data_IF_870683637578
#
_entry.id   IF_870683637578
#
_cell.length_a   1.000
_cell.length_b   1.000
_cell.length_c   1.000
_cell.angle_alpha   90.00
_cell.angle_beta   90.00
_cell.angle_gamma   90.00
#
_symmetry.space_group_name_H-M   'P 1'
#
loop_
_entity.id
_entity.type
_entity.pdbx_description
1 polymer ?
#
# COMPACT_ATOMS: atom_id res chain seq x y z
N UNK A 1 22.15 -14.56 -40.97
CA UNK A 1 23.06 -14.06 -39.99
C UNK A 1 22.82 -14.12 -39.14
N UNK A 2 23.44 -15.11 -37.75
CA UNK A 2 23.06 -15.36 -36.64
C UNK A 2 22.77 -14.38 -35.70
N UNK A 3 21.99 -14.96 -35.11
CA UNK A 3 20.88 -14.08 -34.11
C UNK A 3 21.94 -13.65 -33.15
N UNK A 4 22.61 -12.46 -32.38
CA UNK A 4 23.51 -12.25 -31.44
C UNK A 4 22.49 -12.23 -30.08
N UNK A 5 22.91 -13.38 -29.38
CA UNK A 5 22.32 -13.84 -28.40
C UNK A 5 21.87 -11.76 -27.14
N UNK A 6 20.57 -12.38 -26.81
CA UNK A 6 20.64 -11.56 -25.42
C UNK A 6 20.18 -11.85 -24.42
N UNK A 7 20.43 -11.06 -23.19
CA UNK A 7 20.22 -11.53 -22.06
C UNK A 7 19.60 -10.39 -20.67
N UNK A 8 19.08 -11.47 -20.19
CA UNK A 8 18.18 -10.40 -19.27
C UNK A 8 18.36 -10.49 -17.67
N UNK A 9 18.23 -9.36 -17.26
CA UNK A 9 18.34 -9.58 -15.71
C UNK A 9 16.85 -10.58 -14.94
N UNK A 10 17.41 -11.22 -14.21
CA UNK A 10 16.01 -11.93 -13.35
C UNK A 10 15.74 -11.10 -11.79
N UNK A 11 16.10 -10.41 -11.75
CA UNK A 11 15.94 -9.14 -10.79
C UNK A 11 15.47 -7.88 -11.25
N UNK A 12 15.58 -7.26 -12.01
CA UNK A 12 15.11 -6.01 -13.00
C UNK A 12 14.64 -5.96 -14.19
N UNK A 13 14.84 -7.17 -14.97
CA UNK A 13 14.03 -6.96 -16.04
C UNK A 13 15.22 -6.17 -17.36
N UNK A 14 16.41 -6.05 -17.06
CA UNK A 14 17.19 -5.05 -17.86
C UNK A 14 18.03 -6.03 -18.66
N UNK A 15 18.25 -5.79 -20.24
CA UNK A 15 18.39 -6.64 -21.36
C UNK A 15 19.52 -6.31 -21.62
N UNK A 16 21.14 -7.33 -21.84
CA UNK A 16 21.60 -6.81 -22.93
C UNK A 16 22.36 -7.97 -23.54
N UNK A 17 23.24 -7.16 -24.31
CA UNK A 17 23.62 -8.01 -25.49
C UNK A 17 25.00 -8.72 -25.07
N UNK A 18 25.39 -8.92 -23.55
CA UNK A 18 26.55 -9.70 -22.89
C UNK A 18 25.86 -10.10 -22.18
N UNK A 19 26.42 -11.50 -21.94
CA UNK A 19 26.35 -11.45 -20.13
C UNK A 19 27.52 -10.77 -19.45
N UNK A 20 27.03 -10.60 -18.34
CA UNK A 20 27.91 -10.19 -17.41
C UNK A 20 27.40 -10.96 -15.98
N UNK A 21 28.76 -11.24 -14.56
CA UNK A 21 28.15 -11.48 -13.51
C UNK A 21 27.19 -10.68 -12.54
N UNK A 22 27.28 -9.61 -13.18
CA UNK A 22 26.87 -8.43 -12.19
C UNK A 22 25.37 -7.31 -13.00
N UNK A 23 24.54 -7.14 -12.87
CA UNK A 23 23.77 -6.39 -13.85
C UNK A 23 24.35 -4.61 -13.36
N UNK A 24 24.40 -4.17 -14.63
CA UNK A 24 24.60 -2.95 -14.74
C UNK A 24 23.84 -2.29 -14.21
N UNK A 25 22.66 -1.90 -14.19
CA UNK A 25 20.94 -1.78 -14.19
C UNK A 25 21.01 -1.22 -12.92
N UNK A 26 20.69 -2.87 -11.93
CA UNK A 26 20.12 -2.88 -10.52
C UNK A 26 21.20 -3.61 -9.34
N UNK A 27 22.76 -3.35 -10.24
CA UNK A 27 23.38 -3.77 -9.31
C UNK A 27 24.20 -5.38 -8.44
N UNK A 28 22.76 -6.36 -8.83
CA UNK A 28 22.90 -7.44 -8.26
C UNK A 28 23.44 -8.40 -8.87
N UNK A 29 24.15 -9.44 -8.28
CA UNK A 29 24.97 -10.57 -8.73
C UNK A 29 24.50 -11.61 -9.17
N UNK A 30 24.69 -12.39 -10.58
CA UNK A 30 24.18 -14.09 -10.95
C UNK A 30 22.98 -13.77 -11.32
N UNK A 31 22.45 -12.59 -11.56
CA UNK A 31 21.22 -12.49 -12.13
C UNK A 31 20.85 -12.10 -13.84
N UNK A 32 22.19 -11.91 -14.17
CA UNK A 32 21.94 -12.10 -16.46
C UNK A 32 22.07 -13.34 -16.58
N UNK A 33 20.74 -13.64 -16.77
CA UNK A 33 20.55 -15.35 -17.95
C UNK A 33 20.39 -15.09 -19.45
N UNK A 34 20.33 -15.99 -20.03
CA UNK A 34 20.75 -16.13 -21.93
C UNK A 34 19.32 -16.19 -21.98
N UNK A 35 18.12 -15.33 -22.95
CA UNK A 35 17.39 -15.09 -23.33
C UNK A 35 17.00 -16.21 -24.13
N UNK A 36 16.45 -17.37 -24.28
CA UNK A 36 16.34 -18.36 -25.48
C UNK A 36 15.44 -17.38 -26.57
N UNK A 37 16.02 -16.74 -27.29
CA UNK A 37 15.45 -16.19 -28.82
C UNK A 37 13.98 -15.67 -28.64
N UNK A 38 13.72 -14.49 -28.07
CA UNK A 38 12.67 -13.62 -28.34
C UNK A 38 12.47 -13.99 -30.12
N UNK A 39 11.56 -14.18 -30.67
CA UNK A 39 11.07 -14.69 -31.94
C UNK A 39 10.56 -13.04 -32.04
N UNK A 40 11.17 -11.99 -32.54
CA UNK A 40 10.60 -10.90 -32.82
C UNK A 40 9.95 -9.86 -32.12
N UNK A 41 10.68 -9.18 -31.24
CA UNK A 41 10.64 -7.74 -30.97
C UNK A 41 10.49 -7.23 -32.22
N UNK A 42 9.55 -5.53 -31.78
CA UNK A 42 9.19 -4.79 -33.25
C UNK A 42 10.60 -4.48 -33.64
N UNK A 43 9.89 -4.72 -35.23
CA UNK A 43 10.84 -4.47 -36.17
C UNK A 43 11.84 -3.14 -35.79
N UNK A 44 13.28 -3.50 -36.06
CA UNK A 44 14.23 -2.28 -35.75
C UNK A 44 13.84 -0.94 -36.88
N UNK A 45 13.60 -0.91 -37.99
CA UNK A 45 12.90 0.05 -38.13
C UNK A 45 11.30 -0.35 -38.74
N UNK A 46 10.30 0.96 -39.20
CA UNK A 46 8.75 1.07 -39.36
C UNK A 46 8.55 0.30 -40.98
N UNK A 47 10.07 -0.07 -41.09
CA UNK A 47 8.92 -0.77 -42.83
C UNK A 47 8.07 -0.29 -43.87
N UNK A 48 8.70 -0.11 -44.84
CA UNK A 48 7.89 0.59 -45.81
C UNK A 48 6.13 0.74 -45.99
N UNK A 49 6.02 0.33 -45.20
CA UNK A 49 4.19 0.21 -45.20
C UNK A 49 3.94 1.71 -44.58
N UNK A 50 3.12 2.40 -44.81
CA UNK A 50 2.31 3.42 -44.02
C UNK A 50 1.53 2.93 -43.09
N UNK A 51 1.55 3.05 -41.89
CA UNK A 51 0.64 3.02 -40.73
C UNK A 51 -0.79 3.37 -41.29
N UNK A 52 -1.71 2.59 -40.11
CA UNK A 52 -3.23 3.63 -40.52
C UNK A 52 -2.99 4.41 -40.06
N UNK A 53 -4.09 5.54 -39.96
CA UNK A 53 -4.14 6.78 -39.50
C UNK A 53 -5.49 6.39 -37.84
N UNK A 54 -4.75 7.10 -37.21
CA UNK A 54 -5.46 7.21 -35.97
C UNK A 54 -6.58 8.50 -36.07
N UNK A 55 -7.66 8.47 -35.30
CA UNK A 55 -8.93 8.98 -35.44
C UNK A 55 -8.25 9.80 -33.94
N UNK A 56 -7.98 11.03 -33.91
CA UNK A 56 -7.75 11.98 -33.27
C UNK A 56 -9.12 13.16 -32.35
N UNK A 57 -8.91 12.79 -30.94
CA UNK A 57 -9.84 13.76 -30.27
C UNK A 57 -9.82 15.12 -29.63
N UNK A 58 -10.13 16.20 -29.56
CA UNK A 58 -9.75 17.51 -28.82
C UNK A 58 -10.20 16.90 -27.53
N UNK A 59 -9.09 17.95 -26.54
CA UNK A 59 -9.39 17.50 -25.22
C UNK A 59 -10.98 18.47 -24.51
N UNK A 60 -11.15 19.30 -25.88
CA UNK A 60 -12.52 19.75 -25.20
C UNK A 60 -13.81 19.31 -25.76
N UNK A 61 -13.66 17.99 -26.55
CA UNK A 61 -14.91 17.17 -26.25
C UNK A 61 -15.21 16.70 -25.19
N UNK A 62 -16.27 16.87 -24.87
CA UNK A 62 -17.01 16.74 -23.38
C UNK A 62 -17.48 15.62 -23.22
N UNK A 63 -16.73 14.46 -23.38
CA UNK A 63 -17.04 13.19 -23.12
C UNK A 63 -17.22 12.98 -21.63
N UNK A 64 -18.31 12.58 -20.96
CA UNK A 64 -18.77 12.26 -19.71
C UNK A 64 -18.00 11.13 -19.37
N UNK A 65 -17.11 11.22 -18.33
CA UNK A 65 -16.31 10.07 -17.62
C UNK A 65 -17.28 8.80 -17.42
N UNK A 66 -17.23 7.39 -17.94
CA UNK A 66 -18.13 6.33 -17.81
C UNK A 66 -17.98 6.30 -16.29
N UNK A 67 -19.43 5.91 -15.47
CA UNK A 67 -19.69 5.95 -14.42
C UNK A 67 -18.86 4.92 -13.65
N UNK A 68 -18.21 5.15 -12.00
CA UNK A 68 -17.64 4.29 -11.36
C UNK A 68 -18.56 2.97 -10.85
N UNK A 69 -18.46 1.60 -11.07
CA UNK A 69 -18.75 0.77 -10.16
C UNK A 69 -18.73 0.41 -9.16
N UNK A 70 -19.23 0.47 -8.20
CA UNK A 70 -18.98 0.32 -6.71
C UNK A 70 -19.29 -1.34 -6.39
N UNK A 71 -18.97 -2.45 -6.02
CA UNK A 71 -18.75 -3.25 -5.31
C UNK A 71 -19.77 -3.26 -4.10
N UNK A 72 -20.24 -2.30 -3.39
CA UNK A 72 -20.10 -2.36 -1.89
C UNK A 72 -19.77 -2.80 -0.77
N UNK A 73 -18.46 -3.12 -1.18
CA UNK A 73 -17.51 -3.16 0.31
C UNK A 73 -16.64 -1.65 0.33
N UNK A 74 -16.84 -0.48 1.28
CA UNK A 74 -16.68 0.53 1.13
C UNK A 74 -15.49 0.78 1.56
N UNK A 75 -14.36 -0.27 1.93
CA UNK A 75 -13.15 0.38 1.59
C UNK A 75 -12.55 -0.17 1.01
N UNK A 76 -13.12 -1.19 0.04
CA UNK A 76 -12.59 -1.70 -1.22
C UNK A 76 -12.95 -0.30 -1.95
N UNK A 77 -14.07 0.24 -2.25
CA UNK A 77 -14.23 1.15 -3.44
C UNK A 77 -13.65 2.18 -2.93
N UNK A 78 -13.43 2.78 -1.64
CA UNK A 78 -12.84 3.24 -1.33
C UNK A 78 -10.75 3.73 -1.63
N UNK A 79 -10.35 2.56 -1.43
CA UNK A 79 -8.81 2.31 -2.08
C UNK A 79 -8.56 2.74 -3.88
N UNK A 80 -10.34 1.76 -4.70
CA UNK A 80 -9.91 2.50 -5.74
C UNK A 80 -10.43 4.00 -6.17
N UNK A 81 -10.71 4.60 -5.13
CA UNK A 81 -11.16 6.25 -5.85
C UNK A 81 -12.14 6.61 -5.47
N UNK A 82 -13.72 5.56 -5.08
CA UNK A 82 -14.90 5.47 -5.56
C UNK A 82 -15.20 4.78 -6.26
N UNK A 83 -14.80 3.46 -6.20
CA UNK A 83 -15.35 2.07 -7.36
C UNK A 83 -14.41 2.18 -8.34
N UNK A 84 -14.85 0.95 -9.20
CA UNK A 84 -13.88 0.27 -10.37
C UNK A 84 -14.17 1.14 -11.31
N UNK A 85 -13.29 1.45 -12.07
CA UNK A 85 -13.47 2.70 -13.57
C UNK A 85 -13.14 1.21 -14.62
N UNK A 86 -14.17 1.25 -15.71
CA UNK A 86 -14.39 0.63 -16.73
C UNK A 86 -12.88 0.27 -17.58
N UNK A 87 -12.40 -0.31 -18.31
CA UNK A 87 -11.57 -0.46 -19.33
C UNK A 87 -9.84 -0.47 -18.51
N UNK A 88 -10.28 -0.09 -17.07
CA UNK A 88 -9.01 -0.54 -15.54
C UNK A 88 -8.09 -1.58 -15.74
N UNK A 89 -7.28 -1.38 -15.28
CA UNK A 89 -6.23 -2.80 -14.73
C UNK A 89 -5.59 -2.27 -13.49
N UNK A 90 -6.03 -3.20 -12.77
CA UNK A 90 -5.59 -3.42 -11.38
C UNK A 90 -4.54 -4.52 -11.19
N UNK A 91 -3.76 -3.81 -10.35
CA UNK A 91 -2.75 -4.91 -9.36
C UNK A 91 -3.18 -4.51 -7.95
N UNK A 92 -3.13 -6.41 -7.72
CA UNK A 92 -3.24 -6.01 -5.84
C UNK A 92 -1.95 -7.07 -5.32
N UNK A 93 -1.16 -6.51 -4.88
CA UNK A 93 -0.09 -7.02 -4.31
C UNK A 93 -0.09 -7.48 -2.61
N UNK A 94 0.93 -8.54 -2.40
CA UNK A 94 1.00 -8.26 -1.22
C UNK A 94 1.76 -9.77 -0.71
N UNK A 95 1.72 -10.22 0.72
CA UNK A 95 2.81 -11.71 0.99
C UNK A 95 1.28 -12.80 0.89
N UNK A 96 1.97 -13.86 0.09
CA UNK A 96 1.17 -15.20 0.40
C UNK A 96 0.36 -15.43 1.74
N UNK A 97 -0.73 -15.68 1.62
CA UNK A 97 -1.93 -15.72 2.89
C UNK A 97 -1.96 -14.74 3.42
N UNK A 98 -2.07 -13.27 3.19
CA UNK A 98 -2.29 -11.83 3.36
C UNK A 98 -3.95 -11.65 3.62
N UNK A 99 -4.71 -12.60 2.56
CA UNK A 99 -6.52 -12.40 2.25
C UNK A 99 -6.60 -12.33 0.85
N UNK A 100 -5.84 -11.45 -0.20
CA UNK A 100 -5.91 -10.99 -1.30
C UNK A 100 -6.80 -11.92 -1.95
N UNK A 101 -6.74 -13.53 -2.23
CA UNK A 101 -7.57 -14.28 -3.32
C UNK A 101 -9.71 -14.13 -1.88
N UNK A 102 -9.20 -14.17 -0.98
CA UNK A 102 -10.36 -14.07 -0.65
C UNK A 102 -10.91 -12.55 -0.39
N UNK A 103 -10.41 -11.28 -0.54
CA UNK A 103 -10.88 -10.33 -0.49
C UNK A 103 -11.75 -10.26 -1.96
N UNK A 104 -10.56 -10.54 -3.41
CA UNK A 104 -11.19 -10.52 -4.34
C UNK A 104 -12.37 -11.30 -4.91
N UNK A 105 -12.40 -12.31 -4.28
CA UNK A 105 -13.25 -13.36 -4.67
C UNK A 105 -14.19 -12.82 -3.98
N UNK A 106 -14.70 -12.34 -2.66
CA UNK A 106 -16.01 -11.52 -2.24
C UNK A 106 -16.40 -10.41 -3.02
N UNK A 107 -15.26 -9.59 -3.32
CA UNK A 107 -15.62 -8.35 -4.43
C UNK A 107 -15.86 -8.71 -5.96
N UNK A 108 -15.53 -9.67 -6.08
CA UNK A 108 -16.47 -10.60 -7.54
C UNK A 108 -17.42 -10.79 -7.15
N UNK A 109 -17.74 -11.18 -6.08
CA UNK A 109 -19.20 -11.58 -5.80
C UNK A 109 -20.33 -10.68 -5.75
N UNK A 110 -19.71 -9.65 -5.02
CA UNK A 110 -20.29 -8.22 -5.10
C UNK A 110 -20.83 -7.93 -6.17
N UNK A 111 -19.36 -7.40 -7.21
CA UNK A 111 -20.07 -7.06 -8.37
C UNK A 111 -20.59 -7.97 -9.58
N UNK A 112 -20.70 -9.09 -9.35
CA UNK A 112 -21.54 -9.98 -10.17
C UNK A 112 -22.82 -10.04 -9.60
N UNK A 113 -23.47 -9.89 -8.13
CA UNK A 113 -24.55 -9.31 -7.87
C UNK A 113 -25.06 -7.93 -8.11
N UNK A 114 -24.54 -7.00 -8.20
CA UNK A 114 -24.30 -5.79 -8.81
C UNK A 114 -24.90 -5.60 -10.36
N UNK A 115 -24.76 -6.97 -10.89
CA UNK A 115 -25.04 -7.34 -12.43
C UNK A 115 -23.50 -7.06 -13.23
N UNK A 116 -23.05 -6.88 -12.56
CA UNK A 116 -21.42 -7.14 -13.48
C UNK A 116 -21.43 -8.21 -14.00
N UNK A 117 -21.15 -8.79 -14.99
CA UNK A 117 -20.73 -9.92 -15.75
C UNK A 117 -19.29 -10.43 -15.50
N UNK A 118 -19.09 -11.20 -14.05
CA UNK A 118 -17.81 -11.12 -13.93
C UNK A 118 -17.13 -12.60 -14.22
N UNK A 119 -15.66 -12.75 -14.07
CA UNK A 119 -15.08 -13.79 -14.59
C UNK A 119 -13.86 -13.67 -13.59
N UNK A 120 -13.66 -15.10 -12.65
CA UNK A 120 -12.38 -15.26 -12.16
C UNK A 120 -11.51 -16.24 -12.54
N UNK A 121 -10.48 -15.89 -12.94
CA UNK A 121 -9.68 -16.98 -13.52
C UNK A 121 -7.88 -17.49 -12.14
N UNK A 122 -8.43 -18.88 -11.70
CA UNK A 122 -7.18 -19.15 -10.76
C UNK A 122 -6.67 -19.97 -11.44
N UNK A 123 -5.32 -19.22 -11.48
CA UNK A 123 -3.74 -19.84 -11.95
C UNK A 123 -3.41 -21.16 -11.18
N UNK A 124 -3.86 -20.62 -9.69
CA UNK A 124 -3.07 -21.62 -8.35
C UNK A 124 -4.30 -23.09 -7.94
N UNK A 125 -5.43 -22.76 -8.41
CA UNK A 125 -6.13 -23.37 -7.30
C UNK A 125 -7.25 -23.73 -8.53
N UNK A 126 -7.22 -25.33 -7.95
CA UNK A 126 -8.60 -25.62 -9.36
C UNK A 126 -9.81 -25.26 -9.06
N UNK A 127 -10.85 -25.40 -9.89
CA UNK A 127 -12.07 -24.52 -9.08
C UNK A 127 -12.66 -25.17 -8.55
N UNK A 128 -12.46 -26.32 -8.28
CA UNK A 128 -13.39 -26.94 -7.00
C UNK A 128 -13.18 -26.50 -5.43
N UNK A 129 -11.83 -26.24 -5.77
CA UNK A 129 -11.13 -25.72 -4.47
C UNK A 129 -11.58 -24.17 -4.32
N UNK A 130 -11.60 -23.15 -4.98
CA UNK A 130 -12.51 -22.13 -4.89
C UNK A 130 -13.74 -21.81 -4.95
N UNK A 131 -14.59 -23.21 -5.24
CA UNK A 131 -15.92 -22.64 -4.72
C UNK A 131 -15.77 -23.37 -3.45
N UNK A 132 -15.56 -24.68 -2.89
CA UNK A 132 -15.54 -24.83 -1.81
C UNK A 132 -14.60 -23.25 -0.27
N UNK A 133 -13.76 -22.97 -0.93
CA UNK A 133 -13.88 -21.28 -0.48
C UNK A 133 -15.16 -20.07 -0.77
N UNK A 134 -15.61 -20.36 -1.99
CA UNK A 134 -16.74 -19.68 -1.91
C UNK A 134 -18.18 -19.51 -0.92
N UNK A 135 -18.40 -21.04 -0.53
CA UNK A 135 -19.03 -21.79 -0.20
C UNK A 135 -18.75 -21.62 2.01
N UNK A 136 -17.70 -21.35 2.04
CA UNK A 136 -17.53 -20.83 3.34
C UNK A 136 -17.42 -19.99 3.62
N UNK A 137 -17.70 -18.66 2.64
CA UNK A 137 -17.28 -16.83 2.71
C UNK A 137 -19.22 -16.92 2.35
N UNK A 138 -19.54 -18.00 1.89
CA UNK A 138 -21.22 -17.91 1.95
C UNK A 138 -21.42 -16.83 0.62
N UNK A 139 -21.25 -17.39 -0.25
CA UNK A 139 -20.88 -16.63 -1.86
C UNK A 139 -21.33 -17.64 -3.29
N UNK A 140 -21.74 -18.91 -2.55
CA UNK A 140 -21.97 -19.57 -3.21
C UNK A 140 -22.97 -19.94 -4.25
N UNK A 141 -23.65 -18.87 -4.05
CA UNK A 141 -25.33 -18.55 -4.96
C UNK A 141 -24.90 -17.03 -6.05
N UNK A 142 -23.41 -16.49 -5.95
CA UNK A 142 -22.91 -14.93 -6.50
C UNK A 142 -22.54 -16.15 -8.47
N UNK A 143 -23.15 -15.25 -9.58
CA UNK A 143 -23.10 -15.52 -10.60
C UNK A 143 -22.09 -15.11 -11.34
N UNK A 144 -20.57 -15.17 -10.36
CA UNK A 144 -19.18 -15.39 -11.06
C UNK A 144 -19.21 -16.80 -11.60
N UNK A 145 -18.37 -16.68 -12.71
CA UNK A 145 -17.58 -17.52 -13.66
C UNK A 145 -16.32 -17.62 -13.40
N UNK A 146 -16.25 -18.99 -12.90
CA UNK A 146 -15.25 -19.86 -12.79
C UNK A 146 -14.03 -20.32 -14.26
N UNK A 147 -12.74 -20.18 -13.90
CA UNK A 147 -12.10 -20.96 -14.89
C UNK A 147 -10.82 -21.19 -14.09
N UNK A 148 -10.37 -22.26 -14.27
CA UNK A 148 -8.51 -22.95 -13.69
C UNK A 148 -8.31 -23.06 -14.69
N UNK A 149 -7.24 -22.18 -15.18
CA UNK A 149 -6.01 -21.94 -16.10
C UNK A 149 -5.45 -20.85 -16.33
N UNK A 150 -4.39 -21.65 -16.79
CA UNK A 150 -2.78 -20.50 -16.71
C UNK A 150 -2.04 -20.64 -18.15
N UNK A 151 -3.13 -20.82 -19.45
CA UNK A 151 -2.31 -20.42 -20.78
C UNK A 151 -2.86 -19.14 -21.17
N UNK A 152 -2.07 -18.31 -21.16
CA UNK A 152 -2.80 -16.96 -21.54
C UNK A 152 -3.71 -16.90 -22.78
N UNK A 153 -3.35 -17.47 -23.53
CA UNK A 153 -3.81 -17.12 -24.94
C UNK A 153 -5.39 -18.05 -24.68
N UNK A 154 -6.11 -19.32 -24.07
CA UNK A 154 -6.82 -19.70 -23.73
C UNK A 154 -7.95 -18.72 -22.87
N UNK A 155 -7.53 -18.21 -21.94
CA UNK A 155 -7.81 -16.89 -21.31
C UNK A 155 -8.21 -15.82 -22.19
N UNK A 156 -7.44 -15.21 -23.18
CA UNK A 156 -7.98 -13.91 -24.21
C UNK A 156 -9.05 -14.50 -25.01
N UNK A 157 -8.84 -15.41 -25.44
CA UNK A 157 -9.98 -16.44 -25.92
C UNK A 157 -11.67 -16.17 -25.80
N UNK A 158 -11.24 -16.80 -24.34
CA UNK A 158 -12.66 -17.10 -23.89
C UNK A 158 -12.83 -15.53 -22.84
N UNK A 159 -12.30 -14.89 -22.68
CA UNK A 159 -12.60 -13.29 -22.70
C UNK A 159 -13.25 -12.22 -23.52
N UNK A 160 -12.60 -12.71 -24.70
CA UNK A 160 -12.85 -11.94 -25.92
C UNK A 160 -14.22 -13.08 -26.50
N UNK A 161 -14.60 -14.33 -26.11
CA UNK A 161 -16.42 -14.42 -26.19
C UNK A 161 -17.59 -14.45 -25.06
N UNK A 162 -16.81 -14.69 -23.82
CA UNK A 162 -17.59 -14.20 -22.95
C UNK A 162 -18.12 -12.64 -23.14
N UNK A 163 -17.18 -11.89 -23.60
CA UNK A 163 -17.35 -10.35 -22.81
C UNK A 163 -17.16 -9.88 -21.10
N UNK A 164 -16.97 -10.20 -20.60
CA UNK A 164 -16.99 -10.21 -19.32
C UNK A 164 -16.45 -8.19 -18.98
N UNK A 165 -17.30 -7.88 -18.10
CA UNK A 165 -17.10 -6.24 -17.42
C UNK A 165 -15.88 -6.58 -16.74
N UNK A 166 -15.79 -7.36 -16.30
CA UNK A 166 -14.93 -7.30 -14.97
C UNK A 166 -13.87 -9.23 -14.96
N UNK A 167 -12.83 -9.03 -15.27
CA UNK A 167 -12.25 -10.36 -14.73
C UNK A 167 -11.04 -10.33 -13.93
N UNK A 168 -10.80 -10.80 -13.22
CA UNK A 168 -9.92 -11.28 -12.04
C UNK A 168 -9.02 -12.49 -12.22
N UNK A 169 -7.49 -12.08 -12.32
CA UNK A 169 -6.58 -13.16 -12.71
C UNK A 169 -5.61 -13.43 -11.57
N UNK A 170 -5.81 -14.28 -11.05
CA UNK A 170 -5.42 -14.98 -9.37
C UNK A 170 -3.78 -16.42 -9.59
N UNK A 171 -3.11 -16.17 -9.85
CA UNK A 171 -2.18 -15.07 -9.95
C UNK A 171 -1.29 -14.80 -11.50
N UNK A 172 -1.06 -13.43 -11.61
CA UNK A 172 0.10 -13.32 -12.90
C UNK A 172 0.97 -14.32 -13.01
N UNK A 173 1.48 -14.30 -11.50
CA UNK A 173 2.79 -15.15 -11.73
C UNK A 173 2.72 -16.53 -12.40
N UNK A 174 1.84 -17.10 -12.03
CA UNK A 174 1.43 -18.51 -12.57
C UNK A 174 0.81 -18.36 -14.11
N UNK A 175 0.58 -17.25 -14.80
CA UNK A 175 0.18 -17.06 -16.11
C UNK A 175 1.28 -17.43 -17.23
N UNK A 176 1.35 -17.89 -18.03
CA UNK A 176 1.60 -18.12 -19.21
C UNK A 176 1.91 -17.64 -20.71
N UNK A 177 2.67 -17.25 -21.75
CA UNK A 177 2.52 -16.84 -23.05
C UNK A 177 3.12 -17.82 -23.58
N UNK A 178 2.44 -18.85 -24.41
CA UNK A 178 3.33 -19.82 -25.30
C UNK A 178 4.25 -19.26 -26.65
N UNK A 179 4.31 -17.84 -26.82
CA UNK A 179 4.96 -17.15 -27.41
C UNK A 179 6.69 -16.38 -26.72
N UNK A 180 6.37 -17.13 -25.60
CA UNK A 180 7.56 -16.17 -24.70
C UNK A 180 8.55 -17.89 -24.32
N UNK A 181 9.87 -18.02 -24.93
CA UNK A 181 10.47 -19.27 -24.26
C UNK A 181 11.28 -18.88 -23.02
N UNK A 182 10.72 -18.85 -22.00
CA UNK A 182 10.61 -18.81 -20.67
C UNK A 182 9.44 -19.50 -19.87
N UNK A 183 10.47 -20.07 -18.47
CA UNK A 183 9.45 -20.78 -17.47
C UNK A 183 8.06 -19.89 -16.66
N UNK A 184 7.31 -20.27 -16.53
CA UNK A 184 6.34 -20.01 -15.70
C UNK A 184 7.03 -18.71 -14.67
N UNK A 185 6.57 -17.91 -14.30
CA UNK A 185 6.68 -17.07 -13.35
C UNK A 185 8.46 -16.61 -13.28
N UNK A 186 8.52 -16.76 -14.47
CA UNK A 186 9.61 -15.51 -14.84
C UNK A 186 9.37 -14.58 -14.91
N UNK A 187 10.45 -13.32 -14.73
CA UNK A 187 9.88 -12.01 -15.40
C UNK A 187 9.39 -11.83 -16.63
N UNK A 188 10.23 -12.20 -17.88
CA UNK A 188 9.81 -12.03 -19.18
C UNK A 188 8.29 -12.62 -20.01
N UNK A 189 8.23 -13.84 -18.47
CA UNK A 189 6.16 -14.32 -18.68
C UNK A 189 5.45 -13.62 -18.02
N UNK A 190 6.15 -13.30 -16.62
CA UNK A 190 4.95 -12.29 -15.73
C UNK A 190 4.82 -10.89 -16.49
N UNK A 191 5.99 -9.91 -17.31
CA UNK A 191 5.84 -9.15 -18.18
C UNK A 191 5.12 -8.87 -19.15
N UNK A 192 5.10 -10.44 -20.09
CA UNK A 192 4.34 -10.87 -21.42
C UNK A 192 2.99 -10.97 -20.84
N UNK A 193 2.49 -11.31 -19.60
CA UNK A 193 0.99 -11.52 -19.44
C UNK A 193 0.66 -10.71 -19.05
N UNK A 194 1.31 -9.49 -18.57
CA UNK A 194 0.69 -8.32 -18.19
C UNK A 194 0.42 -7.43 -18.97
N UNK A 195 1.23 -7.26 -19.65
CA UNK A 195 1.07 -6.51 -21.84
C UNK A 195 -0.25 -6.93 -21.78
N UNK A 196 0.04 -8.32 -22.24
CA UNK A 196 -1.41 -8.60 -22.94
C UNK A 196 -2.57 -8.67 -22.09
N UNK A 197 -2.76 -8.78 -21.24
CA UNK A 197 -3.96 -8.49 -20.03
C UNK A 197 -4.24 -6.89 -20.06
N UNK A 198 -3.23 -6.15 -20.09
CA UNK A 198 -3.58 -4.62 -19.92
C UNK A 198 -3.79 -3.97 -21.45
N UNK A 199 -3.52 -4.71 -22.66
CA UNK A 199 -3.95 -4.17 -24.08
C UNK A 199 -4.97 -4.99 -23.92
N UNK A 200 -5.74 -5.76 -23.63
CA UNK A 200 -6.91 -6.26 -23.84
C UNK A 200 -8.12 -5.76 -23.20
N UNK A 201 -7.88 -5.77 -21.78
CA UNK A 201 -8.50 -4.65 -20.65
C UNK A 201 -8.75 -3.07 -21.79
N UNK A 202 -8.06 -2.47 -22.11
CA UNK A 202 -8.20 -0.91 -23.08
C UNK A 202 -8.90 -1.29 -24.09
N UNK A 203 -8.65 -2.45 -25.18
CA UNK A 203 -9.06 -2.70 -26.26
C UNK A 203 -10.78 -2.90 -26.52
N UNK A 204 -11.34 -3.83 -25.42
CA UNK A 204 -12.33 -4.51 -25.22
C UNK A 204 -13.34 -3.81 -24.10
N UNK A 205 -12.48 -3.13 -23.37
CA UNK A 205 -13.28 -2.53 -22.55
C UNK A 205 -13.29 -2.54 -21.15
N UNK A 206 -12.58 -4.44 -20.68
CA UNK A 206 -13.03 -4.93 -19.82
C UNK A 206 -11.88 -4.40 -18.33
N UNK A 207 -12.47 -4.57 -17.32
CA UNK A 207 -11.66 -4.18 -16.41
C UNK A 207 -10.78 -4.96 -15.92
N UNK A 208 -9.45 -5.29 -15.51
CA UNK A 208 -9.15 -6.88 -14.99
C UNK A 208 -8.26 -6.34 -13.82
N UNK A 209 -8.38 -7.32 -12.80
CA UNK A 209 -7.50 -7.42 -12.12
C UNK A 209 -6.72 -8.54 -11.27
N UNK A 210 -5.48 -7.90 -11.29
CA UNK A 210 -3.90 -8.72 -11.37
C UNK A 210 -4.08 -8.74 -10.17
N UNK A 211 -4.17 -10.60 -9.56
CA UNK A 211 -3.45 -10.93 -7.86
C UNK A 211 -1.69 -10.86 -8.41
N UNK A 212 -1.00 -10.13 -7.42
CA UNK A 212 0.96 -10.59 -7.73
C UNK A 212 0.97 -10.51 -6.34
N UNK A 213 1.93 -11.84 -5.94
CA UNK A 213 2.83 -12.25 -4.71
C UNK A 213 4.04 -11.01 -4.86
N UNK A 214 3.99 -10.66 -3.70
CA UNK A 214 5.39 -9.82 -3.41
C UNK A 214 6.31 -11.15 -2.75
N UNK A 215 8.25 -10.89 -3.11
CA UNK A 215 9.06 -11.35 -2.33
C UNK A 215 9.26 -11.15 -1.09
N UNK A 216 9.95 -11.54 -0.33
CA UNK A 216 10.36 -11.22 1.02
C UNK A 216 10.60 -10.26 1.54
N UNK A 217 11.54 -9.27 0.74
CA UNK A 217 11.83 -7.65 0.43
C UNK A 217 10.36 -6.83 -0.13
N UNK A 218 9.78 -7.38 0.12
CA UNK A 218 8.37 -6.50 0.16
C UNK A 218 8.48 -6.01 -1.60
N UNK A 219 8.95 -6.76 -2.16
CA UNK A 219 8.38 -6.12 -3.98
C UNK A 219 8.15 -7.57 -4.32
N UNK A 220 6.99 -7.37 -5.83
CA UNK A 220 6.36 -7.84 -6.12
C UNK A 220 7.16 -8.80 -7.06
N UNK A 221 7.05 -10.32 -6.95
CA UNK A 221 7.74 -11.49 -8.10
C UNK A 221 7.31 -10.62 -9.43
N UNK A 222 9.10 -10.12 -9.91
CA UNK A 222 8.26 -9.81 -11.03
C UNK A 222 8.96 -8.12 -11.36
N UNK A 223 9.62 -8.21 -12.43
CA UNK A 223 9.79 -6.33 -11.88
C UNK A 223 9.34 -5.48 -12.05
N UNK A 224 9.18 -4.12 -10.98
CA UNK A 224 8.73 -3.18 -11.23
C UNK A 224 7.67 -2.84 -12.29
N UNK A 225 8.09 -3.11 -13.44
CA UNK A 225 7.78 -3.17 -14.80
C UNK A 225 6.28 -3.33 -14.68
N UNK A 226 5.65 -3.92 -14.22
CA UNK A 226 4.34 -4.27 -13.93
C UNK A 226 3.50 -3.55 -13.23
N UNK A 227 3.81 -2.66 -12.14
CA UNK A 227 3.88 -1.30 -11.93
C UNK A 227 3.43 -0.61 -12.49
N UNK A 228 4.60 -0.11 -13.44
CA UNK A 228 3.94 1.05 -14.29
C UNK A 228 3.33 0.20 -15.50
N UNK A 229 2.44 -0.49 -15.77
CA UNK A 229 1.75 -1.26 -16.56
C UNK A 229 0.19 -0.67 -16.42
N UNK A 230 0.08 -1.15 -15.03
CA UNK A 230 -1.10 -0.92 -14.41
C UNK A 230 -1.87 0.39 -14.42
N UNK A 231 -3.31 0.98 -14.20
CA UNK A 231 -3.41 2.35 -14.14
C UNK A 231 -3.59 2.09 -12.38
N UNK A 232 -3.58 1.38 -11.23
CA UNK A 232 -3.46 1.43 -9.97
C UNK A 232 -3.25 0.64 -9.50
N UNK A 233 -2.41 0.48 -8.47
CA UNK A 233 -1.64 -0.38 -7.30
C UNK A 233 -2.29 -0.23 -6.00
N UNK A 234 -2.67 -1.72 -6.02
CA UNK A 234 -2.75 -1.81 -4.03
C UNK A 234 -2.01 -2.51 -3.85
N UNK A 235 -1.86 -2.24 -2.48
CA UNK A 235 -0.60 -3.54 -1.84
C UNK A 235 -1.54 -3.66 -0.29
N UNK A 236 -1.77 -4.77 -0.31
CA UNK A 236 -1.97 -5.51 0.93
C UNK A 236 -1.17 -6.13 2.23
N UNK A 237 -1.16 -4.96 3.14
CA UNK A 237 -0.32 -4.78 4.34
C UNK A 237 -0.69 -5.69 5.79
N UNK A 238 0.08 -6.21 6.01
CA UNK A 238 -0.53 -6.57 7.36
C UNK A 238 0.47 -7.64 8.29
N UNK A 239 0.58 -8.03 9.74
CA UNK A 239 1.53 -9.10 9.83
C UNK A 239 0.14 -10.34 10.13
N UNK A 240 1.01 -11.53 10.29
CA UNK A 240 0.47 -13.07 10.03
C UNK A 240 -0.16 -13.12 10.95
N UNK A 241 0.42 -12.50 12.23
CA UNK A 241 -0.35 -12.69 13.88
C UNK A 241 -1.64 -11.86 14.31
N UNK A 242 -1.85 -10.28 13.22
CA UNK A 242 -2.84 -9.63 13.53
C UNK A 242 -4.51 -9.98 12.64
N UNK A 243 -5.43 -9.71 13.82
CA UNK A 243 -6.70 -9.56 12.95
C UNK A 243 -6.53 -8.65 11.72
N UNK A 244 -6.56 -8.27 11.95
CA UNK A 244 -6.38 -6.71 10.67
C UNK A 244 -5.25 -6.56 9.76
N UNK A 245 -6.08 -6.32 8.73
CA UNK A 245 -5.40 -6.23 7.43
C UNK A 245 -5.49 -4.63 6.38
N UNK A 246 -4.82 -3.87 6.09
CA UNK A 246 -4.27 -2.65 5.36
C UNK A 246 -4.51 -3.02 3.83
N UNK A 247 -5.31 -2.02 3.25
CA UNK A 247 -5.32 -2.31 1.54
C UNK A 247 -5.16 -1.04 0.99
N UNK A 248 -3.68 -0.70 0.64
CA UNK A 248 -2.93 0.71 0.50
C UNK A 248 -3.44 1.01 -1.34
N UNK A 249 -3.43 2.01 -1.39
CA UNK A 249 -3.40 2.37 -2.77
C UNK A 249 -1.84 3.37 -3.10
N UNK A 250 -1.32 2.50 -3.67
CA UNK A 250 0.42 2.94 -4.15
C UNK A 250 0.25 3.59 -4.79
N UNK A 251 -0.44 3.36 -5.73
CA UNK A 251 -0.81 4.40 -7.10
C UNK A 251 -1.80 4.19 -7.67
N UNK A 252 -2.78 5.56 -8.12
CA UNK A 252 -4.04 5.54 -8.14
C UNK A 252 -4.14 6.65 -9.56
N UNK A 253 -4.52 6.11 -10.79
CA UNK A 253 -4.88 7.14 -12.24
C UNK A 253 -5.83 8.00 -11.83
N UNK A 254 -6.90 7.28 -11.38
CA UNK A 254 -8.00 7.90 -11.64
C UNK A 254 -8.72 8.58 -9.52
N UNK A 255 -7.69 8.53 -9.01
CA UNK A 255 -8.24 8.84 -7.33
C UNK A 255 -6.41 8.92 -6.57
N UNK A 256 -7.20 10.12 -5.25
CA UNK A 256 -5.75 9.55 -4.49
C UNK A 256 -4.94 8.86 -4.73
N UNK A 257 -3.57 8.60 -4.59
CA UNK A 257 -2.68 7.59 -4.05
C UNK A 257 -2.41 7.91 -2.60
N UNK A 258 -2.19 7.38 -1.73
CA UNK A 258 -1.98 6.44 -0.29
C UNK A 258 -3.46 6.03 0.77
N UNK A 259 -4.25 6.45 -0.27
CA UNK A 259 -5.87 5.80 0.69
C UNK A 259 -5.68 5.01 0.97
N UNK A 260 -6.40 4.60 2.21
CA UNK A 260 -6.03 2.86 2.68
C UNK A 260 -7.66 2.19 3.10
N UNK A 261 -7.86 1.23 3.02
CA UNK A 261 -8.90 0.47 3.54
C UNK A 261 -8.81 -0.39 4.67
N UNK A 262 -9.16 -0.80 5.57
CA UNK A 262 -8.80 -1.47 6.80
C UNK A 262 -10.07 -2.42 6.83
N UNK A 263 -9.64 -3.89 6.82
CA UNK A 263 -10.16 -4.77 6.85
C UNK A 263 -9.67 -5.73 8.17
N UNK A 264 -10.96 -6.83 8.99
CA UNK A 264 -10.67 -7.68 10.12
C UNK A 264 -10.79 -8.96 9.04
N UNK A 265 -10.23 -9.73 9.59
CA UNK A 265 -10.03 -11.08 8.94
C UNK A 265 -10.86 -11.87 10.53
N UNK A 266 -12.12 -12.86 9.84
CA UNK A 266 -13.23 -13.29 10.22
C UNK A 266 -13.25 -14.49 9.52
N UNK A 267 -13.85 -15.41 10.76
CA UNK A 267 -13.91 -16.76 10.17
C UNK A 267 -14.80 -17.09 8.58
N UNK A 268 -15.42 -15.67 8.72
CA UNK A 268 -15.95 -15.54 7.25
C UNK A 268 -15.94 -14.83 6.17
N UNK A 269 -14.17 -14.85 6.54
CA UNK A 269 -13.53 -13.62 5.35
C UNK A 269 -12.96 -12.38 5.92
N UNK A 270 -12.95 -11.60 5.12
CA UNK A 270 -12.25 -10.02 5.55
C UNK A 270 -13.28 -9.11 5.55
N UNK A 271 -13.86 -8.42 6.75
CA UNK A 271 -15.11 -7.57 7.03
C UNK A 271 -14.49 -6.57 7.24
N UNK A 272 -15.30 -5.30 6.52
CA UNK A 272 -14.04 -3.93 7.21
C UNK A 272 -14.81 -3.17 7.94
N UNK A 273 -13.72 -2.59 8.45
CA UNK A 273 -13.42 -1.72 9.27
C UNK A 273 -13.60 -0.22 9.68
N UNK A 274 -14.89 0.07 9.79
CA UNK A 274 -15.76 1.73 9.49
C UNK A 274 -14.74 2.55 10.40
N UNK A 275 -14.28 2.41 11.58
CA UNK A 275 -13.64 2.63 12.25
C UNK A 275 -12.06 2.25 12.83
N UNK A 276 -11.46 2.73 11.82
CA UNK A 276 -9.58 2.17 11.92
C UNK A 276 -9.23 2.74 13.19
N UNK A 277 -9.34 3.78 13.47
CA UNK A 277 -8.53 4.34 14.74
C UNK A 277 -9.21 3.65 16.17
N UNK A 278 -10.35 3.27 15.83
CA UNK A 278 -10.73 2.22 17.22
C UNK A 278 -9.72 1.51 17.64
N UNK A 279 -9.11 0.39 16.21
CA UNK A 279 -8.11 -0.29 16.91
C UNK A 279 -6.96 -0.09 16.87
N UNK A 280 -6.77 0.78 16.41
CA UNK A 280 -4.96 1.41 15.90
C UNK A 280 -4.45 2.05 17.79
N UNK A 281 -5.42 2.39 18.60
CA UNK A 281 -5.82 2.53 19.74
C UNK A 281 -5.92 1.90 21.11
N UNK A 282 -4.85 1.77 21.98
CA UNK A 282 -4.97 0.69 23.49
C UNK A 282 -6.47 1.24 24.02
N UNK A 283 -7.23 -0.14 24.56
CA UNK A 283 -8.20 0.60 25.69
C UNK A 283 -7.95 1.45 26.60
N UNK A 284 -8.97 2.79 26.34
CA UNK A 284 -8.54 3.93 27.22
C UNK A 284 -8.60 3.39 28.82
N UNK A 285 -7.46 3.17 29.26
CA UNK A 285 -7.07 2.98 30.70
C UNK A 285 -6.28 4.18 31.57
N UNK A 286 -5.68 3.91 32.35
CA UNK A 286 -4.55 5.07 33.31
C UNK A 286 -3.83 5.20 32.05
N UNK A 287 -3.53 6.71 31.79
CA UNK A 287 -2.08 6.88 31.06
C UNK A 287 -0.66 6.44 31.43
N UNK A 288 -0.09 5.82 30.30
CA UNK A 288 0.84 5.19 30.71
C UNK A 288 2.17 5.29 29.96
N UNK A 289 3.19 5.76 31.15
CA UNK A 289 4.06 6.59 30.49
C UNK A 289 4.93 6.07 28.83
N UNK A 290 5.31 6.51 28.34
CA UNK A 290 5.88 6.33 26.52
C UNK A 290 4.73 5.63 25.43
N UNK A 291 3.23 5.96 26.33
CA UNK A 291 2.29 5.75 24.98
C UNK A 291 1.50 7.29 24.53
N UNK A 292 1.56 7.66 23.35
CA UNK A 292 1.09 8.86 22.91
C UNK A 292 0.55 8.84 21.78
N UNK A 293 -1.35 9.49 21.68
CA UNK A 293 -1.86 9.12 20.01
C UNK A 293 -1.58 10.31 19.50
N UNK A 294 -1.05 10.26 17.70
CA UNK A 294 -0.63 10.87 16.89
C UNK A 294 -1.93 10.81 16.18
N UNK A 295 -2.57 12.18 16.23
CA UNK A 295 -3.52 12.32 14.74
C UNK A 295 -2.90 12.46 13.47
N UNK A 296 -2.95 11.45 12.63
CA UNK A 296 -2.35 11.37 11.25
C UNK A 296 -2.97 11.42 10.28
N UNK A 297 -3.06 11.34 8.94
CA UNK A 297 -3.61 11.32 7.75
C UNK A 297 -2.78 10.09 6.87
N UNK A 298 -3.68 9.44 6.05
CA UNK A 298 -3.51 8.62 5.30
C UNK A 298 -4.38 8.34 4.13
N UNK A 299 -3.56 9.27 3.03
CA UNK A 299 -4.11 9.87 1.85
C UNK A 299 -5.14 10.85 2.34
N UNK A 300 -6.92 10.78 2.31
CA UNK A 300 -7.51 11.72 3.11
C UNK A 300 -8.19 11.19 3.79
N UNK A 301 -7.92 10.29 4.45
CA UNK A 301 -8.44 9.39 5.77
C UNK A 301 -7.64 10.11 6.84
N UNK A 302 -8.40 10.34 7.63
CA UNK A 302 -7.57 10.56 8.93
C UNK A 302 -7.85 9.95 10.15
N UNK A 303 -6.26 9.21 10.49
CA UNK A 303 -6.34 7.79 11.35
C UNK A 303 -5.48 8.24 12.52
N UNK A 304 -6.50 7.72 13.72
CA UNK A 304 -5.56 7.95 15.01
C UNK A 304 -4.28 6.68 15.70
N UNK A 305 -3.35 7.07 15.70
CA UNK A 305 -2.73 5.89 15.91
C UNK A 305 -1.85 5.85 17.01
N UNK A 306 -1.55 5.32 17.70
CA UNK A 306 -0.91 5.03 19.13
C UNK A 306 0.74 4.74 19.18
N UNK A 307 1.29 5.63 19.38
CA UNK A 307 2.97 5.17 19.06
C UNK A 307 3.24 5.01 20.73
N UNK A 308 4.05 3.89 20.69
CA UNK A 308 4.49 3.33 22.15
C UNK A 308 6.02 2.95 22.09
N UNK A 309 6.81 4.26 23.10
CA UNK A 309 8.27 4.03 23.22
C UNK A 309 8.42 3.42 24.63
N UNK A 310 9.74 2.68 24.86
CA UNK A 310 9.99 2.31 25.81
C UNK A 310 11.63 2.90 25.73
N UNK A 311 12.50 3.63 27.20
CA UNK A 311 13.72 3.55 26.84
C UNK A 311 14.09 3.14 28.39
N UNK A 312 15.01 2.52 28.53
CA UNK A 312 15.87 1.62 29.66
C UNK A 312 17.21 1.71 29.35
N UNK A 313 18.05 1.78 30.55
CA UNK A 313 19.42 1.54 30.37
C UNK A 313 20.21 0.60 29.66
N UNK A 314 21.00 1.18 28.97
CA UNK A 314 21.86 -0.29 28.06
C UNK A 314 22.72 -1.02 28.72
N UNK A 315 22.86 -2.58 28.63
CA UNK A 315 23.68 -3.43 29.25
C UNK A 315 24.82 -3.64 28.41
N UNK A 316 24.54 -3.08 27.00
CA UNK A 316 25.89 -3.05 26.19
C UNK A 316 26.37 -1.67 25.73
N UNK A 317 27.73 -2.20 25.32
CA UNK A 317 28.91 -0.28 24.96
C UNK A 317 27.86 -0.18 23.78
N UNK A 318 26.96 -0.59 22.97
CA UNK A 318 26.31 -0.34 21.29
C UNK A 318 24.79 -0.01 22.09
N UNK A 319 23.88 1.12 22.39
CA UNK A 319 22.79 1.18 22.53
C UNK A 319 22.00 0.54 21.57
N UNK A 320 20.88 -0.06 21.76
CA UNK A 320 20.28 -0.82 20.90
C UNK A 320 19.35 0.57 20.17
N UNK A 321 18.61 0.52 18.68
CA UNK A 321 17.68 1.07 18.40
C UNK A 321 16.54 0.01 17.80
N UNK A 322 15.38 -0.19 18.29
CA UNK A 322 14.21 -1.04 17.78
C UNK A 322 13.30 -0.30 17.16
N UNK A 323 12.61 -0.23 16.03
CA UNK A 323 11.67 0.49 15.53
C UNK A 323 10.42 -0.88 14.61
N UNK A 324 9.32 -0.45 15.14
CA UNK A 324 8.26 -1.56 14.35
C UNK A 324 7.39 -0.04 14.01
N UNK A 325 6.87 -0.58 12.47
CA UNK A 325 5.52 0.77 12.42
C UNK A 325 6.55 2.05 11.93
N UNK A 326 7.31 2.18 11.99
CA UNK A 326 8.01 3.34 11.50
C UNK A 326 9.72 3.94 11.39
N UNK A 327 9.98 4.45 10.37
CA UNK A 327 11.29 4.48 9.55
C UNK A 327 12.00 4.62 10.83
N UNK A 328 13.63 3.77 11.02
CA UNK A 328 14.69 3.99 11.79
C UNK A 328 15.68 5.28 11.67
N UNK A 329 15.31 5.59 10.42
CA UNK A 329 16.30 6.91 10.29
C UNK A 329 15.42 8.33 10.84
N UNK A 330 14.39 8.44 10.85
CA UNK A 330 13.46 9.03 11.31
C UNK A 330 14.10 9.33 12.91
N UNK A 331 13.24 8.15 13.42
CA UNK A 331 14.26 8.16 14.56
C UNK A 331 15.41 9.28 15.28
N UNK A 332 16.36 8.19 14.57
CA UNK A 332 17.81 8.75 14.68
C UNK A 332 18.13 9.79 14.45
N UNK A 333 17.14 10.40 13.41
CA UNK A 333 17.27 12.06 13.41
C UNK A 333 16.28 13.16 14.55
N UNK A 334 15.21 12.60 14.95
CA UNK A 334 14.64 12.99 16.53
C UNK A 334 15.80 12.87 17.39
N UNK A 335 16.08 11.36 17.98
CA UNK A 335 17.16 11.33 19.02
C UNK A 335 18.05 12.14 19.17
N UNK A 336 18.43 12.87 17.71
CA UNK A 336 19.71 13.94 17.59
C UNK A 336 19.77 15.35 17.67
N UNK A 337 17.87 15.92 17.38
CA UNK A 337 17.50 16.64 17.88
C UNK A 337 17.21 16.98 19.25
N UNK A 338 16.51 16.01 19.61
CA UNK A 338 16.59 16.08 21.06
C UNK A 338 17.28 16.12 22.43
N UNK A 339 18.44 15.49 21.85
CA UNK A 339 19.81 15.65 22.50
C UNK A 339 20.51 17.17 21.69
N UNK A 340 21.22 17.41 20.81
CA UNK A 340 21.11 18.66 20.40
C UNK A 340 20.79 19.81 20.23
N UNK A 341 19.63 19.98 20.74
CA UNK A 341 18.73 21.32 20.70
C UNK A 341 18.09 21.44 22.18
N UNK A 342 17.73 20.07 23.08
CA UNK A 342 17.12 20.29 24.04
C UNK A 342 18.12 19.80 25.09
N UNK A 343 19.14 19.47 24.70
CA UNK A 343 20.15 19.08 26.22
C UNK A 343 19.75 17.73 26.47
N UNK A 344 19.02 16.53 26.01
CA UNK A 344 18.43 15.69 26.35
C UNK A 344 19.08 14.60 25.42
N UNK A 345 19.84 13.81 26.34
CA UNK A 345 20.75 12.98 25.09
C UNK A 345 19.73 11.60 25.70
N UNK A 346 19.92 10.73 24.69
CA UNK A 346 19.91 9.23 24.66
C UNK A 346 21.37 8.37 24.50
N UNK A 347 22.07 8.69 24.83
CA UNK A 347 23.42 7.89 24.77
C UNK A 347 23.00 7.14 26.49
N UNK A 348 24.11 5.74 25.95
CA UNK A 348 23.75 4.59 26.83
C UNK A 348 22.58 3.91 27.13
N UNK A 349 21.05 4.57 26.53
CA UNK A 349 19.67 3.77 26.79
C UNK A 349 19.54 3.38 25.33
N UNK A 350 18.94 2.12 25.59
CA UNK A 350 18.10 1.01 24.82
C UNK A 350 16.21 1.91 24.29
N UNK A 351 16.57 2.08 23.40
CA UNK A 351 14.84 2.89 23.01
C UNK A 351 14.25 1.65 21.57
N UNK A 352 13.28 1.25 22.16
CA UNK A 352 12.31 0.53 21.45
C UNK A 352 10.96 1.81 20.95
N UNK A 353 10.90 1.58 19.71
CA UNK A 353 9.26 2.25 19.33
C UNK A 353 8.43 1.02 18.75
N UNK A 354 7.16 1.12 18.85
CA UNK A 354 6.25 0.43 18.09
C UNK A 354 5.12 1.24 17.89
N UNK A 355 4.59 0.82 16.81
CA UNK A 355 3.28 2.00 16.29
C UNK A 355 2.32 0.83 16.53
N UNK A 356 1.70 1.15 17.24
CA UNK A 356 0.07 0.22 17.65
C UNK A 356 -0.73 -0.47 16.43
N UNK A 357 -1.50 -1.96 16.45
CA UNK A 357 -1.92 -2.29 15.13
C UNK A 357 -1.51 -2.83 14.39
N UNK A 358 0.27 -2.78 14.52
CA UNK A 358 1.01 -3.34 12.92
C UNK A 358 0.74 -1.87 12.02
N UNK A 359 0.18 -1.20 11.93
CA UNK A 359 0.42 -0.36 11.12
C UNK A 359 1.71 0.53 10.96
N UNK A 360 2.09 0.82 9.26
CA UNK A 360 2.97 1.50 9.16
C UNK A 360 2.89 3.06 8.69
N UNK A 361 3.18 3.62 9.96
CA UNK A 361 3.24 5.63 9.79
C UNK A 361 4.33 5.64 8.91
N UNK A 362 4.11 6.35 7.87
CA UNK A 362 5.35 7.44 7.03
C UNK A 362 5.04 8.79 6.58
N UNK A 363 4.41 9.47 7.86
CA UNK A 363 3.49 10.73 8.05
C UNK A 363 4.65 11.45 9.14
N UNK A 364 5.65 12.87 8.01
CA UNK A 364 6.66 13.62 8.53
C UNK A 364 5.69 14.19 10.22
N UNK A 365 4.20 14.30 9.87
CA UNK A 365 3.34 15.07 11.13
C UNK A 365 3.18 13.82 12.46
N UNK A 366 4.21 12.93 12.58
CA UNK A 366 4.35 11.91 13.14
C UNK A 366 5.38 12.72 14.53
N UNK A 367 6.44 13.20 13.82
CA UNK A 367 7.85 13.30 14.92
C UNK A 367 7.25 13.81 16.05
N UNK A 368 6.43 14.89 16.50
CA UNK A 368 6.23 15.34 17.70
C UNK A 368 5.63 14.42 18.69
N UNK A 369 4.94 12.98 17.69
CA UNK A 369 3.93 12.36 18.96
C UNK A 369 4.91 11.18 19.57
N UNK A 370 6.17 11.04 18.06
CA UNK A 370 7.41 10.11 18.52
C UNK A 370 8.41 10.67 19.87
N UNK A 371 8.89 12.16 19.31
CA UNK A 371 9.47 13.19 20.65
C UNK A 371 8.66 12.65 21.79
N UNK A 372 7.20 13.02 21.91
CA UNK A 372 6.23 12.82 23.08
C UNK A 372 6.38 11.54 23.86
N UNK A 373 6.40 10.41 22.97
CA UNK A 373 6.45 9.48 23.41
C UNK A 373 7.58 8.90 23.75
N UNK A 374 9.03 9.35 23.33
CA UNK A 374 10.30 8.85 23.73
C UNK A 374 10.63 9.99 25.02
N UNK A 375 10.14 10.66 25.52
CA UNK A 375 10.17 11.66 26.53
C UNK A 375 9.55 11.33 27.95
N UNK A 376 8.14 11.04 27.24
CA UNK A 376 7.61 10.46 28.24
C UNK A 376 7.65 8.80 28.76
N UNK A 377 8.58 8.33 28.20
CA UNK A 377 8.86 7.23 28.44
C UNK A 377 10.45 7.55 29.24
N UNK A 378 10.86 8.43 28.80
CA UNK A 378 12.11 8.86 29.81
C UNK A 378 11.96 9.30 30.66
N UNK A 379 10.95 10.15 30.92
CA UNK A 379 10.76 10.82 32.06
C UNK A 379 10.02 10.25 33.28
N UNK A 380 9.49 8.56 32.82
CA UNK A 380 8.33 8.56 33.39
C UNK A 380 7.13 9.00 34.00
N UNK A 381 6.65 9.92 32.99
CA UNK A 381 5.52 11.11 33.06
C UNK A 381 4.62 10.83 31.94
N UNK A 382 3.23 10.36 31.65
CA UNK A 382 2.28 10.25 30.78
C UNK A 382 1.66 11.09 30.57
N UNK A 383 1.17 11.99 28.84
CA UNK A 383 0.88 12.46 28.77
C UNK A 383 -0.51 12.62 29.11
N UNK A 384 -1.40 13.34 29.28
CA UNK A 384 -3.14 13.56 29.55
C UNK A 384 -3.89 11.98 28.23
N UNK A 385 -4.24 11.38 28.55
CA UNK A 385 -5.24 10.37 28.17
C UNK A 385 -6.13 10.56 27.00
N UNK A 386 -6.61 12.18 27.02
CA UNK A 386 -7.07 12.80 26.12
C UNK A 386 -6.79 13.27 25.55
N UNK A 387 -5.54 13.38 25.27
CA UNK A 387 -4.82 14.31 24.21
C UNK A 387 -4.23 13.63 22.67
N UNK A 388 -4.46 14.49 22.03
CA UNK A 388 -3.69 14.16 20.70
C UNK A 388 -2.53 15.04 20.46
N UNK A 389 -1.20 14.20 19.50
CA UNK A 389 -0.17 14.98 19.31
C UNK A 389 0.21 14.73 17.90
N UNK A 390 0.41 16.18 17.38
CA UNK A 390 1.27 15.97 15.75
C UNK A 390 1.69 17.33 14.87
N UNK A 391 3.10 17.15 14.24
CA UNK A 391 3.34 17.67 14.22
C UNK A 391 5.33 17.83 13.49
N UNK A 392 5.83 18.15 12.68
CA UNK A 392 6.84 17.66 11.98
C UNK A 392 8.04 18.45 12.48
N UNK A 393 9.36 17.61 13.21
CA UNK A 393 10.13 18.42 13.43
C UNK A 393 11.01 18.34 12.63
N UNK A 394 11.87 19.88 12.72
CA UNK A 394 13.19 20.24 11.68
C UNK A 394 14.29 20.06 12.44
N UNK A 395 15.40 19.57 11.45
CA UNK A 395 16.89 19.47 12.08
C UNK A 395 17.21 21.17 13.17
N UNK A 396 16.52 21.97 13.18
CA UNK A 396 16.48 22.88 13.70
C UNK A 396 16.08 23.16 14.98
N UNK A 397 15.02 22.61 15.35
CA UNK A 397 14.43 21.95 16.48
C UNK A 397 12.99 22.83 16.25
N UNK A 398 12.59 23.66 15.61
CA UNK A 398 11.98 24.14 15.04
C UNK A 398 10.81 22.92 14.50
N UNK A 399 9.23 23.35 14.96
CA UNK A 399 7.70 22.51 14.63
C UNK A 399 7.65 23.15 13.59
N UNK A 400 7.06 22.57 12.43
CA UNK A 400 6.63 22.48 11.13
C UNK A 400 4.70 22.53 11.06
N UNK A 401 3.72 23.22 10.88
CA UNK A 401 2.55 22.83 10.98
C UNK A 401 2.44 21.67 9.84
N UNK A 402 1.32 20.82 10.36
CA UNK A 402 1.00 19.19 9.88
C UNK A 402 -0.48 19.87 8.88
N UNK A 403 -0.61 19.20 7.63
CA UNK A 403 -1.61 19.68 6.64
C UNK A 403 -3.05 19.13 7.39
N UNK A 404 -3.89 19.62 6.78
CA UNK A 404 -5.04 19.37 7.24
C UNK A 404 -5.63 18.88 8.92
N UNK A 405 -5.28 19.97 9.11
CA UNK A 405 -5.36 19.99 10.89
C UNK A 405 -6.45 19.75 10.96
N UNK A 406 -8.21 20.55 10.65
CA UNK A 406 -8.76 20.24 10.88
C UNK A 406 -9.52 18.81 11.18
N UNK A 407 -9.41 18.42 10.25
CA UNK A 407 -9.80 17.01 10.15
C UNK A 407 -9.16 15.52 11.00
N UNK A 408 -7.81 16.17 11.38
CA UNK A 408 -7.11 15.28 12.50
C UNK A 408 -8.07 15.82 13.71
N UNK A 409 -8.25 16.97 13.95
CA UNK A 409 -9.07 16.98 15.11
C UNK A 409 -10.70 17.02 15.08
N UNK A 410 -11.13 16.83 13.97
CA UNK A 410 -12.92 16.44 13.78
C UNK A 410 -12.45 14.87 14.20
N UNK A 411 -11.68 14.29 13.75
CA UNK A 411 -11.14 12.68 13.85
C UNK A 411 -11.08 12.54 15.58
N UNK A 412 -10.12 13.39 16.05
CA UNK A 412 -9.47 13.08 17.46
C UNK A 412 -10.80 13.68 18.41
N UNK A 413 -12.09 14.44 17.98
CA UNK A 413 -12.73 14.89 18.76
C UNK A 413 -14.24 13.75 18.89
N UNK A 414 -14.64 12.96 17.67
CA UNK A 414 -15.21 12.17 17.28
C UNK A 414 -14.92 10.87 18.13
N UNK A 415 -13.44 10.15 18.31
CA UNK A 415 -13.00 9.39 19.33
C UNK A 415 -13.23 9.80 20.58
N UNK A 416 -13.56 11.06 21.17
CA UNK A 416 -13.69 11.83 22.39
C UNK A 416 -12.38 12.15 22.90
N UNK A 417 -11.70 12.72 22.22
CA UNK A 417 -10.53 13.40 22.41
C UNK A 417 -10.64 15.18 22.56
N UNK A 418 -10.21 15.96 24.05
CA UNK A 418 -10.90 16.82 24.15
C UNK A 418 -9.53 17.85 24.07
N UNK A 419 -7.93 17.58 24.12
CA UNK A 419 -7.10 18.00 23.76
C UNK A 419 -5.88 18.16 22.57
N UNK A 420 -5.17 18.63 22.04
CA UNK A 420 -4.34 18.48 21.00
C UNK A 420 -3.55 19.67 21.14
N UNK A 421 -1.98 18.73 20.97
CA UNK A 421 -0.43 19.30 20.77
C UNK A 421 -0.29 19.54 19.41
N UNK A 422 0.11 20.29 18.91
CA UNK A 422 0.59 20.48 17.39
C UNK A 422 1.25 22.08 17.38
N UNK A 423 2.42 21.52 16.00
CA UNK A 423 3.32 22.73 16.18
C UNK A 423 2.36 24.18 15.42
N UNK A 424 2.49 25.32 15.47
CA UNK A 424 2.22 26.44 15.92
C UNK A 424 2.17 26.72 14.21
N UNK A 425 1.06 28.04 13.69
CA UNK A 425 1.12 28.38 12.04
C UNK A 425 0.25 27.42 11.68
N UNK A 426 0.42 27.76 10.29
CA UNK A 426 -1.01 27.24 9.47
C UNK A 426 -2.05 28.10 9.16
N UNK A 427 -2.99 27.69 8.63
CA UNK A 427 -4.59 28.62 8.37
C UNK A 427 -4.94 28.37 10.18
N UNK A 428 -5.95 29.51 10.42
CA UNK A 428 -6.67 29.58 11.65
C UNK A 428 -7.64 28.54 11.06
N UNK A 429 -8.09 27.45 11.80
CA UNK A 429 -8.68 26.58 12.10
C UNK A 429 -9.91 26.71 13.11
N UNK A 430 -11.09 26.42 12.73
CA UNK A 430 -12.34 26.45 13.66
C UNK A 430 -12.22 25.20 14.94
N UNK A 431 -12.09 25.62 15.94
CA UNK A 431 -11.74 24.72 17.39
C UNK A 431 -13.21 24.15 17.18
N UNK A 432 -13.07 23.07 16.95
CA UNK A 432 -15.03 22.77 17.34
C UNK A 432 -14.80 21.65 18.91
N UNK A 433 -14.04 22.13 19.75
CA UNK A 433 -14.52 21.68 20.95
C UNK A 433 -13.27 20.46 21.46
N UNK A 434 -12.01 21.25 21.01
CA UNK A 434 -10.53 20.54 21.15
C UNK A 434 -10.01 21.54 21.26
N UNK A 435 -9.13 21.51 22.61
CA UNK A 435 -8.26 22.97 23.06
C UNK A 435 -6.92 22.45 22.10
N UNK A 436 -6.23 22.81 21.53
CA UNK A 436 -5.66 23.26 20.64
C UNK A 436 -4.12 23.74 21.12
N UNK A 437 -3.46 23.26 21.93
CA UNK A 437 -1.85 23.93 22.50
C UNK A 437 -1.16 23.94 21.53
N UNK A 438 -0.79 25.10 20.78
CA UNK A 438 0.51 24.99 19.89
C UNK A 438 1.70 25.67 20.03
N UNK A 439 2.61 24.68 19.73
CA UNK A 439 4.25 24.59 20.28
C UNK A 439 4.99 25.58 18.62
N UNK A 440 5.71 26.48 19.44
CA UNK A 440 6.59 26.87 18.17
C UNK A 440 7.89 25.96 17.88
N UNK A 441 8.39 24.69 19.10
CA UNK A 441 9.38 24.48 18.48
C UNK A 441 9.43 23.68 20.36
N UNK A 442 10.50 22.68 19.65
CA UNK A 442 11.07 21.34 20.73
C UNK A 442 11.27 21.35 22.09
N UNK A 443 11.60 22.76 21.93
CA UNK A 443 12.25 23.23 23.41
C UNK A 443 10.95 23.69 24.22
N UNK A 444 10.39 24.78 23.42
CA UNK A 444 9.24 25.15 24.18
C UNK A 444 8.03 24.11 24.52
N UNK A 445 7.93 22.77 23.71
CA UNK A 445 7.90 21.98 23.69
C UNK A 445 8.03 20.80 25.51
N UNK A 446 8.78 20.82 25.49
CA UNK A 446 9.69 20.41 26.73
C UNK A 446 9.58 21.19 27.54
N UNK A 447 9.46 22.32 27.71
CA UNK A 447 9.44 23.00 28.56
C UNK A 447 7.76 23.17 29.49
N UNK A 448 7.46 22.57 28.37
CA UNK A 448 6.16 23.14 28.76
C UNK A 448 4.86 21.55 29.01
N UNK A 449 5.60 20.40 28.47
CA UNK A 449 4.68 19.69 28.92
C UNK A 449 5.54 18.49 29.81
N UNK A 450 7.02 18.59 30.04
CA UNK A 450 8.14 17.96 30.70
C UNK A 450 8.98 18.66 31.70
N UNK A 451 8.62 19.72 31.49
CA UNK A 451 9.52 20.73 32.01
C UNK A 451 9.03 21.44 33.31
N UNK A 452 8.55 21.47 34.13
CA UNK A 452 7.64 21.01 35.59
C UNK A 452 8.28 20.06 36.74
N UNK A 453 9.33 19.75 36.43
CA UNK A 453 9.62 19.18 37.49
C UNK A 453 10.89 19.54 38.36
#
# INVERSE_FOLDING_TARGET
MAKSPSFSCTACGNVTSKWAGRCEACGEWNTIQQDAGISKGPAKSLGGKRGAAIHLTDLSTEETPPPRTTCGIAELDRVLGGGLVPASAILVGGDPGIGKSTLLLQAAAQFARSGLKTIYVSGEEASAQVRMRAQRLGLADAPVKLAAETNLRDILTTLEAEKPQLAIIDSIQTMWADNVEAAPGSVSQVRSAAHELTSFAKRRGVSIILVGHVTKEGQIAGPRVVEHMVDTVLYFEGERGHQFRVLRAVKNRFGPADEIGVFEMTGRGLSEVLNPSALFLSERGEPSPGSVVFAGIEGTRPVLVEFQALVAPSPHAQARRTVVGWDGGRLAMILAVLEARCGIPFAGLDVYLNVAGGMKVSEPAADLAVAAALLSAREDASLPADTVVFGEISLSGALRPASQTENRLKEAQKLGFTNAIAAAGGKPVGTSGIALNKMRDLTSFVGEIFGAG
#
